data_IF_870971755288
#
_entry.id   IF_870971755288
#
_cell.length_a   1.000
_cell.length_b   1.000
_cell.length_c   1.000
_cell.angle_alpha   90.00
_cell.angle_beta   90.00
_cell.angle_gamma   90.00
#
_symmetry.space_group_name_H-M   'P 1'
#
loop_
_entity.id
_entity.type
_entity.pdbx_description
1 polymer ?
#
# COMPACT_ATOMS: atom_id res chain seq x y z
N UNK A 1 0.84 -15.22 -6.88
CA UNK A 1 1.67 -15.42 -6.21
C UNK A 1 2.52 -16.78 -6.53
N UNK A 2 2.97 -17.23 -6.77
CA UNK A 2 3.81 -18.70 -6.77
C UNK A 2 4.69 -18.62 -5.62
N UNK A 3 4.97 -17.82 -4.84
CA UNK A 3 6.10 -17.93 -3.47
C UNK A 3 5.34 -17.40 -2.29
N UNK A 4 5.97 -17.72 -0.82
CA UNK A 4 5.79 -16.96 -0.03
C UNK A 4 6.44 -16.19 0.76
N UNK A 5 6.34 -15.46 1.54
CA UNK A 5 7.47 -14.30 1.91
C UNK A 5 8.70 -15.39 2.75
N UNK A 6 8.24 -15.90 3.75
CA UNK A 6 9.06 -16.81 4.49
C UNK A 6 10.09 -17.66 4.06
N UNK A 7 9.37 -18.39 2.75
CA UNK A 7 10.27 -19.39 2.22
C UNK A 7 11.44 -17.94 1.26
N UNK A 8 11.12 -17.06 0.64
CA UNK A 8 12.26 -16.23 0.68
C UNK A 8 13.02 -15.23 1.17
N UNK A 9 12.79 -15.11 2.35
CA UNK A 9 13.64 -15.23 3.62
C UNK A 9 14.37 -16.08 4.04
N UNK A 10 14.14 -17.19 3.50
CA UNK A 10 14.85 -18.37 4.17
C UNK A 10 16.02 -18.96 2.85
N UNK A 11 15.53 -18.66 1.47
CA UNK A 11 16.16 -18.78 0.12
C UNK A 11 17.44 -18.07 0.45
N UNK A 12 17.28 -16.16 0.80
CA UNK A 12 18.26 -15.41 0.67
C UNK A 12 18.97 -14.75 1.83
N UNK A 13 19.04 -15.95 3.00
CA UNK A 13 19.52 -15.46 4.26
C UNK A 13 20.17 -14.84 4.57
N UNK A 14 21.16 -15.36 3.63
CA UNK A 14 22.61 -14.38 3.57
C UNK A 14 22.65 -12.79 3.04
N UNK A 15 21.32 -12.77 2.48
CA UNK A 15 20.93 -11.28 1.72
C UNK A 15 20.34 -10.28 2.85
N UNK A 16 19.49 -10.99 4.00
CA UNK A 16 18.64 -10.54 4.96
C UNK A 16 19.70 -9.24 5.31
N UNK A 17 19.41 -7.81 5.32
CA UNK A 17 19.65 -6.69 5.56
C UNK A 17 21.07 -6.10 4.51
N UNK A 18 21.10 -6.39 3.47
CA UNK A 18 21.72 -6.22 2.69
C UNK A 18 20.83 -6.07 1.26
N UNK A 19 20.77 -6.65 0.49
CA UNK A 19 20.32 -6.74 -0.96
C UNK A 19 18.75 -7.50 -0.55
N UNK A 20 18.38 -7.64 0.28
CA UNK A 20 16.54 -8.44 0.75
C UNK A 20 16.60 -7.13 2.24
N UNK A 21 15.57 -7.03 1.95
CA UNK A 21 15.06 -5.91 3.58
C UNK A 21 13.82 -6.54 4.04
N UNK A 22 13.82 -6.82 5.49
CA UNK A 22 12.48 -7.02 5.42
C UNK A 22 11.90 -5.53 6.25
N UNK A 23 10.38 -5.43 6.16
CA UNK A 23 10.27 -4.46 6.68
C UNK A 23 9.91 -4.54 8.31
N UNK A 24 10.03 -3.26 9.07
CA UNK A 24 9.70 -3.86 10.20
C UNK A 24 8.27 -4.20 10.48
N UNK A 25 7.76 -5.13 11.51
CA UNK A 25 6.23 -5.03 11.95
C UNK A 25 5.41 -4.27 12.21
N UNK A 26 4.38 -3.78 11.23
CA UNK A 26 3.43 -2.34 11.84
C UNK A 26 2.19 -2.42 10.91
N UNK A 27 2.64 -2.89 9.90
CA UNK A 27 1.77 -2.52 8.83
C UNK A 27 -0.39 -4.18 9.60
N UNK A 28 -1.06 -3.55 8.71
CA UNK A 28 -1.91 -4.24 8.55
C UNK A 28 -2.29 -4.87 7.48
N UNK A 29 -3.19 -5.34 7.67
CA UNK A 29 -3.68 -6.10 6.10
C UNK A 29 -4.99 -5.80 6.00
N UNK A 30 -5.27 -4.95 4.82
CA UNK A 30 -6.45 -4.67 4.38
C UNK A 30 -6.54 -4.92 2.51
N UNK A 31 -7.90 -4.51 2.19
CA UNK A 31 -7.97 -4.92 0.85
C UNK A 31 -8.52 -6.37 0.70
N UNK A 32 -8.56 -7.07 -0.17
CA UNK A 32 -9.21 -8.60 -0.85
C UNK A 32 -8.23 -9.57 -1.00
N UNK A 33 -6.63 -8.79 -1.47
CA UNK A 33 -5.86 -9.80 -1.60
C UNK A 33 -4.42 -9.67 -0.83
N UNK A 34 -4.45 -10.91 -0.14
CA UNK A 34 -3.29 -11.06 1.17
C UNK A 34 -2.06 -10.92 0.85
N UNK A 35 -1.72 -11.17 -0.05
CA UNK A 35 -0.28 -11.58 -0.71
C UNK A 35 -0.66 -10.62 -1.84
N UNK A 36 0.66 -10.14 -2.08
CA UNK A 36 1.30 -9.26 -3.62
C UNK A 36 2.48 -9.07 -3.92
N UNK A 37 3.01 -9.03 -5.12
CA UNK A 37 4.46 -8.46 -5.10
C UNK A 37 4.16 -7.26 -6.70
N UNK A 38 5.02 -6.66 -6.67
CA UNK A 38 5.34 -5.96 -7.86
C UNK A 38 7.09 -5.35 -7.96
N UNK A 39 7.30 -4.24 -8.67
CA UNK A 39 8.11 -3.19 -9.40
C UNK A 39 7.49 -1.96 -8.14
N UNK A 40 8.35 -2.13 -7.05
CA UNK A 40 7.94 -0.81 -6.40
C UNK A 40 7.97 0.63 -6.57
N UNK A 41 7.12 1.57 -6.60
CA UNK A 41 7.33 3.02 -6.90
C UNK A 41 7.02 3.84 -5.85
N UNK A 42 7.26 5.11 -5.42
CA UNK A 42 7.05 5.61 -4.06
C UNK A 42 7.10 6.69 -4.34
N UNK A 43 5.90 6.96 -3.26
CA UNK A 43 5.58 8.21 -2.86
C UNK A 43 5.80 8.92 -1.93
N UNK A 44 6.09 10.13 -1.54
CA UNK A 44 5.98 11.08 -0.06
C UNK A 44 4.95 11.94 -0.52
N UNK A 45 4.28 11.88 0.56
CA UNK A 45 3.04 12.99 0.77
C UNK A 45 3.06 13.03 2.67
N UNK A 46 2.76 14.28 2.69
CA UNK A 46 1.88 14.62 4.58
C UNK A 46 0.65 14.85 4.19
N UNK A 47 -0.40 14.01 5.33
CA UNK A 47 -1.68 14.79 4.99
C UNK A 47 -2.85 15.27 3.86
N UNK A 48 -2.27 15.29 2.97
CA UNK A 48 -2.84 15.47 1.90
C UNK A 48 -2.61 14.71 0.60
N UNK A 49 -3.44 13.99 -0.04
CA UNK A 49 -3.35 12.97 -0.95
C UNK A 49 -3.63 13.28 -2.29
N UNK A 50 -3.79 14.60 -2.64
CA UNK A 50 -3.57 15.16 -3.96
C UNK A 50 -2.57 13.93 -4.72
N UNK A 51 -1.13 14.10 -4.60
CA UNK A 51 -0.63 13.08 -5.69
C UNK A 51 -0.81 11.23 -5.51
N UNK A 52 -1.64 10.93 -4.24
CA UNK A 52 -2.17 9.43 -4.68
C UNK A 52 -3.03 9.48 -5.71
N UNK A 53 -3.67 9.91 -6.43
CA UNK A 53 -4.87 10.24 -6.96
C UNK A 53 -3.80 10.13 -8.47
N UNK A 54 -3.55 11.24 -8.63
CA UNK A 54 -1.87 11.18 -9.85
C UNK A 54 -1.48 10.02 -9.94
N UNK A 55 -1.01 9.33 -9.05
CA UNK A 55 0.18 8.63 -9.23
C UNK A 55 -0.96 6.91 -9.65
N UNK A 56 -2.31 6.37 -8.77
CA UNK A 56 -2.93 5.39 -9.15
C UNK A 56 -3.78 5.36 -10.06
N UNK A 57 -3.82 7.01 -11.43
CA UNK A 57 -4.53 7.26 -12.31
C UNK A 57 -3.42 6.48 -13.39
N UNK A 58 -2.26 6.32 -13.30
CA UNK A 58 -1.06 5.74 -14.27
C UNK A 58 -1.36 3.99 -14.72
N UNK A 59 -0.67 3.49 -15.59
CA UNK A 59 -0.77 2.35 -15.61
C UNK A 59 0.01 1.73 -14.42
N UNK A 60 -0.29 0.66 -13.90
CA UNK A 60 0.14 0.13 -12.21
C UNK A 60 0.62 -1.49 -12.52
N UNK A 61 0.49 -1.73 -13.86
CA UNK A 61 0.44 -2.85 -14.03
C UNK A 61 1.62 -3.97 -13.46
N UNK A 62 1.65 -4.24 -12.86
CA UNK A 62 3.17 -5.01 -11.89
C UNK A 62 3.89 -4.26 -11.12
N UNK A 63 2.94 -3.52 -10.78
CA UNK A 63 3.80 -2.34 -9.67
C UNK A 63 2.79 -2.28 -8.61
N UNK A 64 3.73 -2.15 -7.31
CA UNK A 64 2.81 -1.74 -6.07
C UNK A 64 3.52 -0.31 -5.95
N UNK A 65 2.65 0.78 -5.04
CA UNK A 65 2.81 2.12 -4.78
C UNK A 65 3.23 2.07 -3.24
N UNK A 66 4.14 2.84 -2.65
CA UNK A 66 4.24 2.33 -1.49
C UNK A 66 4.46 4.38 -1.12
N UNK A 67 3.49 4.64 -0.42
CA UNK A 67 3.25 5.63 0.08
C UNK A 67 3.50 6.11 1.65
N UNK A 68 4.96 7.23 1.52
CA UNK A 68 5.52 7.56 2.62
C UNK A 68 4.43 8.61 2.87
N UNK A 69 3.67 8.39 4.00
CA UNK A 69 2.35 9.37 4.76
C UNK A 69 2.86 9.73 6.10
N UNK A 70 4.24 9.79 6.05
CA UNK A 70 5.29 9.91 7.61
C UNK A 70 4.70 9.47 8.55
N UNK A 71 3.82 8.76 9.03
CA UNK A 71 3.33 7.90 9.90
C UNK A 71 2.45 8.87 10.38
N UNK A 72 1.71 9.47 9.88
CA UNK A 72 0.55 10.53 10.53
C UNK A 72 -0.99 9.45 10.43
N UNK A 73 -1.32 9.63 11.85
CA UNK A 73 -2.79 9.29 12.42
C UNK A 73 -3.51 9.91 12.49
N UNK A 74 -3.71 11.20 11.28
CA UNK A 74 -4.56 12.40 12.17
C UNK A 74 -5.80 12.72 10.72
N UNK A 75 -5.08 11.69 9.46
CA UNK A 75 -6.33 11.58 8.81
C UNK A 75 -5.97 10.33 7.68
N UNK A 76 -6.99 10.19 6.55
CA UNK A 76 -6.80 9.17 5.68
C UNK A 76 -6.11 9.55 4.85
N UNK A 77 -5.52 8.82 3.89
CA UNK A 77 -4.37 9.18 2.78
C UNK A 77 -5.37 8.16 1.80
N UNK A 78 -5.83 7.39 1.94
CA UNK A 78 -6.27 6.15 0.69
C UNK A 78 -8.00 5.67 1.56
N UNK A 79 -8.89 5.96 0.46
CA UNK A 79 -10.38 5.51 0.66
C UNK A 79 -10.78 4.35 0.29
N UNK A 80 -11.82 4.00 -0.42
CA UNK A 80 -12.26 3.12 -1.29
C UNK A 80 -12.07 3.59 -3.06
N UNK A 81 -12.48 4.46 -2.69
CA UNK A 81 -12.35 5.31 -4.40
C UNK A 81 -11.19 5.04 -4.74
N UNK A 82 -10.06 5.76 -4.12
CA UNK A 82 -9.10 5.28 -5.02
C UNK A 82 -8.35 3.72 -4.87
N UNK A 83 -8.50 2.83 -3.72
CA UNK A 83 -8.53 2.05 -4.14
C UNK A 83 -9.39 1.24 -5.33
N UNK A 84 -10.42 1.30 -5.67
CA UNK A 84 -10.61 1.05 -7.12
C UNK A 84 -10.01 1.66 -8.09
N UNK A 85 -9.63 2.87 -8.21
CA UNK A 85 -9.07 3.48 -9.28
C UNK A 85 -8.01 3.02 -9.43
N UNK A 86 -6.89 2.30 -8.31
CA UNK A 86 -5.67 1.64 -8.28
C UNK A 86 -5.93 0.00 -9.19
N UNK A 87 -6.79 -0.72 -8.54
CA UNK A 87 -7.00 -1.84 -9.47
C UNK A 87 -7.47 -2.04 -10.43
N UNK A 88 -8.52 -0.63 -10.99
CA UNK A 88 -8.57 -0.69 -12.21
C UNK A 88 -7.35 -0.29 -12.93
N UNK A 89 -6.64 0.34 -12.67
CA UNK A 89 -5.39 0.44 -13.81
C UNK A 89 -4.36 -0.42 -13.38
N UNK A 90 -4.74 -1.07 -12.97
CA UNK A 90 -3.56 -2.87 -12.77
C UNK A 90 -2.87 -2.46 -11.38
N UNK A 91 -2.92 -1.81 -10.66
CA UNK A 91 -1.91 -1.71 -9.73
C UNK A 91 -1.92 -3.17 -9.02
N UNK A 92 -1.00 -4.11 -8.42
CA UNK A 92 -1.30 -4.81 -7.77
C UNK A 92 -1.31 -5.21 -6.41
N UNK A 93 -1.16 -3.61 -5.50
CA UNK A 93 -1.01 -3.46 -4.42
C UNK A 93 -1.01 -1.89 -4.14
N UNK A 94 -0.53 -1.37 -3.03
CA UNK A 94 0.02 -0.40 -2.32
C UNK A 94 0.19 -0.83 -0.62
N UNK A 95 1.12 0.22 -0.79
CA UNK A 95 1.55 0.15 0.96
C UNK A 95 1.25 1.74 1.85
N UNK A 96 0.73 2.30 2.54
CA UNK A 96 0.57 3.73 3.40
C UNK A 96 1.22 3.11 4.55
N UNK A 97 2.11 4.41 5.01
CA UNK A 97 3.08 4.50 6.22
C UNK A 97 1.78 5.49 6.39
N UNK A 98 1.07 5.56 7.03
CA UNK A 98 -0.25 6.39 7.35
C UNK A 98 -1.70 5.67 7.50
N UNK A 99 -2.72 6.23 7.38
CA UNK A 99 -3.79 5.42 7.53
C UNK A 99 -4.71 5.63 6.12
N UNK A 100 -5.52 4.31 6.23
CA UNK A 100 -6.72 4.93 5.30
C UNK A 100 -7.96 4.65 5.78
N UNK A 101 -8.85 4.91 5.31
CA UNK A 101 -10.48 4.66 5.42
C UNK A 101 -11.69 4.16 4.68
N UNK A 102 -12.70 3.26 4.82
CA UNK A 102 -13.12 2.43 4.56
C UNK A 102 -13.19 0.95 4.31
N UNK A 103 -12.47 0.81 4.99
CA UNK A 103 -11.49 -0.84 5.17
C UNK A 103 -12.60 -1.90 4.94
N UNK A 104 -13.92 -1.45 5.42
CA UNK A 104 -14.95 -2.87 5.05
C UNK A 104 -14.77 -2.92 3.33
N UNK A 105 -15.29 -1.91 3.10
CA UNK A 105 -15.98 -1.39 1.27
C UNK A 105 -14.48 -2.21 0.64
N UNK A 106 -13.10 -1.31 0.99
CA UNK A 106 -11.91 -2.21 0.57
C UNK A 106 -11.32 -3.32 0.55
N UNK A 107 -11.76 -4.33 1.76
CA UNK A 107 -11.43 -6.24 1.65
C UNK A 107 -12.64 -6.47 0.48
N UNK A 108 -13.51 -5.85 0.21
CA UNK A 108 -14.17 -6.49 -1.22
C UNK A 108 -13.62 -6.07 -2.44
N UNK A 109 -12.12 -5.31 -2.63
CA UNK A 109 -11.29 -5.10 -3.86
C UNK A 109 -10.28 -5.84 -3.73
N UNK A 110 -10.39 -6.62 -4.67
CA UNK A 110 -9.52 -7.41 -5.65
C UNK A 110 -8.08 -6.69 -5.82
N UNK A 111 -7.75 -6.31 -4.67
CA UNK A 111 -5.90 -5.48 -4.68
C UNK A 111 -5.07 -5.80 -3.42
N UNK A 112 -4.00 -6.02 -3.50
CA UNK A 112 -3.31 -5.96 -2.04
C UNK A 112 -3.27 -4.61 -1.30
N UNK A 113 -3.59 -4.52 0.04
CA UNK A 113 -3.15 -3.09 0.78
C UNK A 113 -2.85 -3.17 2.22
N UNK A 114 -1.62 -2.66 2.44
CA UNK A 114 -1.31 -2.53 3.54
C UNK A 114 -1.22 -1.21 4.23
N UNK A 115 -1.79 -1.00 5.57
CA UNK A 115 -1.25 0.59 6.28
C UNK A 115 -1.40 -0.21 7.78
N UNK A 116 -0.95 1.42 8.45
CA UNK A 116 -0.47 1.02 9.50
C UNK A 116 -2.25 1.31 10.77
N UNK A 117 -3.14 1.66 10.39
CA UNK A 117 -4.62 1.82 10.47
C UNK A 117 -5.40 2.80 9.73
N UNK A 118 -6.81 2.31 10.50
CA UNK A 118 -7.87 3.35 9.97
C UNK A 118 -8.03 4.49 10.61
N UNK A 119 -8.74 5.72 10.01
CA UNK A 119 -9.19 6.81 10.53
C UNK A 119 -9.94 6.96 9.43
N UNK A 120 -11.14 7.67 10.27
CA UNK A 120 -12.50 8.28 9.44
C UNK A 120 -12.50 9.44 8.69
N UNK A 121 -11.79 10.33 8.91
CA UNK A 121 -11.52 11.82 8.52
C UNK A 121 -10.47 11.45 7.34
N UNK A 122 -11.22 12.38 6.18
CA UNK A 122 -10.09 12.18 4.49
C UNK A 122 -9.16 13.44 5.27
N UNK A 123 -8.18 13.53 4.18
CA UNK A 123 -7.05 14.56 4.52
C UNK A 123 -7.35 15.74 3.46
N UNK A 124 -6.99 16.95 4.04
CA UNK A 124 -7.29 18.48 3.18
C UNK A 124 -6.28 18.08 2.03
N UNK A 125 -6.48 18.73 1.27
CA UNK A 125 -6.24 18.60 -0.13
C UNK A 125 -5.87 20.51 -0.08
N UNK A 126 -4.59 20.53 -0.31
CA UNK A 126 -3.35 21.88 -0.03
C UNK A 126 -3.22 22.57 -1.27
#
# INVERSE_FOLDING_TARGET
MSFKTPDLCDEFESELGKSIRVVTPMFQRYGGRSSFSGQIVTLKIFEDNSLVREAFAEDGKGKVLVIDGGGSMRCALVGDQLAILAQKNGWEGFVVYGCIRDSGDIKGIDIGVRALNTHPQKSIKK
#
